data_IF_392514959740
#
_entry.id   IF_392514959740
#
_cell.length_a   1.000
_cell.length_b   1.000
_cell.length_c   1.000
_cell.angle_alpha   90.00
_cell.angle_beta   90.00
_cell.angle_gamma   90.00
#
_symmetry.space_group_name_H-M   'P 1'
#
loop_
_entity.id
_entity.type
_entity.pdbx_description
1 polymer ?
#
# COMPACT_ATOMS: atom_id res chain seq x y z
N UNK A 1 8.15 -25.95 -10.16
CA UNK A 1 7.01 -24.65 -10.16
C UNK A 1 7.58 -23.66 -9.25
N UNK A 2 8.24 -23.06 -9.56
CA UNK A 2 8.78 -21.99 -8.61
C UNK A 2 7.91 -20.68 -8.16
N UNK A 3 6.94 -20.45 -6.96
CA UNK A 3 7.33 -19.92 -6.30
C UNK A 3 7.46 -18.21 -6.59
N UNK A 4 6.60 -17.27 -7.64
CA UNK A 4 7.22 -16.14 -7.77
C UNK A 4 6.27 -14.90 -6.25
N UNK A 5 6.40 -15.45 -5.46
CA UNK A 5 5.56 -14.50 -4.64
C UNK A 5 6.40 -14.84 -3.14
N UNK A 6 7.04 -15.64 -2.88
CA UNK A 6 8.08 -16.00 -1.40
C UNK A 6 9.01 -14.57 -2.08
N UNK A 7 9.61 -14.43 -3.21
CA UNK A 7 11.57 -13.87 -3.42
C UNK A 7 10.66 -12.12 -3.44
N UNK A 8 9.60 -11.93 -3.15
CA UNK A 8 9.22 -10.30 -3.34
C UNK A 8 8.64 -9.53 -1.95
N UNK A 9 8.70 -10.80 -0.94
CA UNK A 9 8.17 -10.63 0.75
C UNK A 9 9.88 -10.33 1.34
N UNK A 10 10.65 -10.98 0.93
CA UNK A 10 11.93 -11.22 1.38
C UNK A 10 12.85 -9.49 1.03
N UNK A 11 12.66 -9.24 -0.16
CA UNK A 11 13.26 -8.16 -0.54
C UNK A 11 12.52 -7.03 0.16
N UNK A 12 11.40 -6.72 0.08
CA UNK A 12 10.65 -5.55 0.79
C UNK A 12 10.83 -5.24 2.56
N UNK A 13 11.80 -6.63 2.66
CA UNK A 13 11.51 -6.60 4.31
C UNK A 13 13.00 -5.39 4.84
N UNK A 14 13.60 -5.22 3.68
CA UNK A 14 15.11 -4.88 3.68
C UNK A 14 14.49 -2.88 3.99
N UNK A 15 13.71 -2.65 3.13
CA UNK A 15 13.38 -1.40 3.32
C UNK A 15 12.66 -0.63 4.20
N UNK A 16 12.78 -1.00 5.50
CA UNK A 16 12.01 -0.70 6.65
C UNK A 16 10.66 -1.02 6.20
N UNK A 17 9.67 -1.29 5.51
CA UNK A 17 8.18 -1.99 5.38
C UNK A 17 8.24 -3.16 5.75
N UNK A 18 7.37 -3.36 6.61
CA UNK A 18 6.70 -4.52 7.25
C UNK A 18 5.49 -5.17 6.41
N UNK A 19 5.76 -6.26 6.36
CA UNK A 19 4.25 -6.79 6.10
C UNK A 19 3.27 -7.54 6.80
N UNK A 20 1.86 -7.03 7.11
CA UNK A 20 1.18 -7.17 7.92
C UNK A 20 0.05 -7.66 7.08
N UNK A 21 -0.50 -9.46 7.91
CA UNK A 21 -1.49 -9.67 7.79
C UNK A 21 -3.02 -9.55 8.32
N UNK A 22 -4.35 -9.00 7.20
CA UNK A 22 -4.94 -8.22 8.39
C UNK A 22 -6.45 -9.50 7.69
N UNK A 23 -7.10 -10.00 8.79
CA UNK A 23 -8.67 -10.81 8.50
C UNK A 23 -9.61 -9.77 8.98
N UNK A 24 -10.33 -9.08 7.99
CA UNK A 24 -11.60 -8.15 7.97
C UNK A 24 -12.73 -8.67 7.92
N UNK A 25 -13.95 -9.23 9.09
CA UNK A 25 -15.27 -9.44 8.69
C UNK A 25 -15.93 -8.57 7.46
N UNK A 26 -16.34 -8.92 6.65
CA UNK A 26 -17.47 -8.45 5.73
C UNK A 26 -19.20 -8.35 5.88
N UNK A 27 -19.25 -9.55 6.97
CA UNK A 27 -20.49 -9.86 7.26
C UNK A 27 -21.58 -9.71 8.15
N UNK A 28 -20.67 -8.69 9.06
CA UNK A 28 -21.25 -7.74 10.48
C UNK A 28 -21.37 -6.49 9.81
N UNK A 29 -21.11 -5.91 8.23
CA UNK A 29 -21.11 -4.78 8.04
C UNK A 29 -22.60 -4.58 7.14
N UNK A 30 -23.44 -5.44 6.66
CA UNK A 30 -24.35 -5.17 5.70
C UNK A 30 -23.96 -4.40 4.32
N UNK A 31 -22.79 -3.93 4.38
CA UNK A 31 -21.90 -3.72 2.93
C UNK A 31 -21.71 -4.76 1.84
N UNK A 32 -21.94 -4.66 0.44
CA UNK A 32 -20.92 -5.31 -0.07
C UNK A 32 -20.02 -5.62 -0.35
N UNK A 33 -19.05 -5.26 0.39
CA UNK A 33 -17.75 -5.38 0.17
C UNK A 33 -16.90 -4.75 1.59
N UNK A 34 -15.83 -4.82 1.17
CA UNK A 34 -14.41 -4.33 2.37
C UNK A 34 -14.53 -2.66 2.67
N UNK A 35 -15.14 -1.97 1.77
CA UNK A 35 -15.69 -0.36 2.04
C UNK A 35 -13.92 0.25 2.00
N UNK A 36 -13.69 -0.29 0.92
CA UNK A 36 -12.05 0.72 0.80
C UNK A 36 -12.58 0.86 -0.76
N UNK A 37 -11.46 2.23 -0.94
CA UNK A 37 -11.49 2.94 -2.89
C UNK A 37 -10.01 2.28 -2.40
N UNK A 38 -9.70 1.46 -3.85
CA UNK A 38 -8.25 1.43 -4.09
C UNK A 38 -7.95 2.28 -5.68
N UNK A 39 -6.32 2.41 -5.45
CA UNK A 39 -5.67 3.38 -6.33
C UNK A 39 -4.57 2.11 -7.31
N UNK A 40 -4.60 2.04 -8.90
CA UNK A 40 -3.30 1.78 -9.00
C UNK A 40 -2.24 2.46 -9.40
N UNK A 41 -1.13 2.30 -8.96
CA UNK A 41 -0.29 3.66 -9.23
C UNK A 41 1.15 2.79 -10.08
N UNK A 42 1.27 3.94 -11.08
CA UNK A 42 2.51 3.63 -12.32
C UNK A 42 3.83 4.83 -11.61
N UNK A 43 4.83 4.18 -11.84
CA UNK A 43 6.29 4.72 -12.07
C UNK A 43 6.02 6.08 -13.19
N UNK A 44 6.39 7.18 -12.55
CA UNK A 44 6.18 8.34 -14.08
C UNK A 44 7.43 8.09 -14.67
N UNK A 45 8.96 7.53 -14.02
CA UNK A 45 9.94 7.78 -15.09
C UNK A 45 9.94 6.22 -15.40
N UNK A 46 9.60 5.28 -14.83
CA UNK A 46 9.56 3.59 -16.01
C UNK A 46 8.31 3.59 -16.22
N UNK A 47 7.77 3.90 -16.02
CA UNK A 47 6.04 3.55 -16.50
C UNK A 47 5.58 2.48 -15.68
N UNK A 48 5.93 1.59 -15.18
CA UNK A 48 5.76 0.64 -14.30
C UNK A 48 4.82 0.51 -13.29
N UNK A 49 4.26 -0.74 -13.20
CA UNK A 49 3.07 -0.76 -12.27
C UNK A 49 3.79 -1.15 -11.14
N UNK A 50 3.68 0.03 -10.20
CA UNK A 50 3.59 -0.41 -9.04
C UNK A 50 3.17 -1.08 -7.84
N UNK A 51 1.56 -1.22 -8.25
CA UNK A 51 0.90 -2.03 -7.41
C UNK A 51 -0.03 -1.03 -7.29
N UNK A 52 -0.80 -1.72 -6.20
CA UNK A 52 -2.74 -1.35 -5.89
C UNK A 52 -2.29 -0.62 -4.33
N UNK A 53 -2.70 0.02 -4.35
CA UNK A 53 -3.06 1.26 -3.15
C UNK A 53 -4.03 1.77 -2.49
N UNK A 54 -4.08 1.95 -1.09
CA UNK A 54 -5.08 2.25 -0.80
C UNK A 54 -5.70 3.70 -0.81
N UNK A 55 -6.46 4.00 -1.18
CA UNK A 55 -6.81 5.45 -1.90
C UNK A 55 -7.63 5.90 -0.70
N UNK A 56 -8.86 5.72 0.03
CA UNK A 56 -9.43 5.92 0.80
C UNK A 56 -10.73 4.91 1.71
N UNK A 57 -10.49 4.84 3.09
CA UNK A 57 -11.31 4.22 3.59
C UNK A 57 -12.99 4.59 3.59
N UNK A 58 -13.73 4.02 3.25
CA UNK A 58 -15.39 4.30 3.73
C UNK A 58 -16.00 4.00 4.87
N UNK A 59 -16.31 5.47 5.54
CA UNK A 59 -17.18 5.53 6.60
C UNK A 59 -17.71 4.94 7.21
N UNK A 60 -18.39 3.60 7.81
CA UNK A 60 -19.29 2.92 8.43
C UNK A 60 -19.09 1.47 7.77
N UNK A 61 -17.92 1.56 6.74
CA UNK A 61 -17.47 0.23 6.09
C UNK A 61 -16.93 -0.80 6.50
N UNK A 62 -16.52 -1.95 6.33
CA UNK A 62 -15.83 -3.50 7.45
C UNK A 62 -14.53 -2.98 7.31
N UNK A 63 -13.77 -2.26 6.59
CA UNK A 63 -12.30 -1.44 6.89
C UNK A 63 -12.26 -0.53 7.81
N UNK A 64 -13.40 0.20 7.93
CA UNK A 64 -13.15 1.55 8.80
C UNK A 64 -13.78 0.96 10.43
N UNK A 65 -14.41 0.31 10.58
CA UNK A 65 -14.85 -0.61 12.00
C UNK A 65 -13.74 -1.55 12.14
N UNK A 66 -12.92 -2.23 11.27
CA UNK A 66 -11.59 -3.00 11.73
C UNK A 66 -10.75 -1.97 11.97
N UNK A 67 -10.54 -0.69 11.72
CA UNK A 67 -9.90 0.45 12.19
C UNK A 67 -8.20 0.15 11.87
N UNK A 68 -7.40 -0.88 11.48
CA UNK A 68 -6.47 -1.67 10.91
C UNK A 68 -5.65 -1.50 9.79
N UNK A 69 -6.63 -0.94 8.95
CA UNK A 69 -6.12 -0.82 7.38
C UNK A 69 -6.21 1.29 7.45
N UNK A 70 -4.96 1.33 7.39
CA UNK A 70 -4.43 2.84 6.25
C UNK A 70 -4.21 3.58 5.22
N UNK A 71 -4.52 4.38 4.92
CA UNK A 71 -4.68 4.77 3.75
C UNK A 71 -3.08 4.87 2.93
N UNK A 72 -2.82 4.42 2.05
CA UNK A 72 -1.57 4.75 1.43
C UNK A 72 -0.78 2.95 1.68
N UNK A 73 -1.64 2.31 2.74
CA UNK A 73 -1.31 0.96 2.31
C UNK A 73 -1.19 -0.01 1.17
N UNK A 74 0.20 -0.66 0.86
CA UNK A 74 -0.04 -1.01 -0.28
C UNK A 74 -0.31 -2.41 0.00
N UNK A 75 -1.19 -2.98 -1.17
CA UNK A 75 -1.98 -4.50 -1.02
C UNK A 75 -0.94 -5.02 -2.05
N UNK A 76 -0.67 -6.04 -0.99
CA UNK A 76 0.33 -7.16 -1.35
C UNK A 76 -0.44 -8.62 -2.19
N UNK A 77 -1.33 -8.92 -1.29
CA UNK A 77 -1.89 -10.63 -1.41
C UNK A 77 -3.37 -9.93 -1.14
N UNK A 78 -4.06 -10.57 -1.58
CA UNK A 78 -6.05 -11.11 -0.85
C UNK A 78 -6.15 -12.46 -1.33
N UNK A 79 -6.50 -13.06 -0.32
CA UNK A 79 -7.00 -14.40 0.21
C UNK A 79 -5.47 -15.30 -0.41
N UNK A 80 -4.67 -14.89 -0.03
CA UNK A 80 -3.46 -15.51 -0.23
C UNK A 80 -2.93 -15.64 -1.50
N UNK A 81 -3.75 -14.83 -2.68
CA UNK A 81 -3.41 -14.53 -3.94
C UNK A 81 -2.57 -13.52 -3.92
N UNK A 82 -1.86 -13.44 -4.48
CA UNK A 82 -0.54 -12.31 -4.52
C UNK A 82 -1.22 -11.81 -5.99
N UNK A 83 -0.46 -10.04 -5.89
CA UNK A 83 -0.95 -9.32 -6.92
C UNK A 83 0.04 -8.17 -7.32
N UNK A 84 1.59 -8.68 -6.27
CA UNK A 84 2.75 -8.58 -7.11
C UNK A 84 3.13 -8.87 -8.27
N UNK A 85 3.44 -8.29 -8.93
CA UNK A 85 4.01 -8.43 -10.45
C UNK A 85 3.16 -8.55 -11.08
N UNK A 86 2.07 -8.45 -10.66
CA UNK A 86 0.97 -8.56 -12.19
C UNK A 86 0.64 -6.62 -12.39
N UNK A 87 0.01 -6.91 -13.19
CA UNK A 87 -0.35 -5.31 -13.58
C UNK A 87 -1.47 -4.91 -13.07
N UNK A 88 -1.58 -3.35 -13.11
CA UNK A 88 -2.83 -2.83 -12.16
C UNK A 88 -3.87 -3.31 -12.19
N UNK A 89 -4.41 -3.36 -13.87
CA UNK A 89 -5.31 -3.97 -13.89
C UNK A 89 -5.95 -5.20 -13.77
N UNK A 90 -5.11 -6.15 -13.80
CA UNK A 90 -5.01 -7.50 -13.58
C UNK A 90 -5.38 -7.81 -12.15
N UNK A 91 -4.20 -7.12 -10.93
CA UNK A 91 -4.56 -7.08 -9.73
C UNK A 91 -5.78 -6.68 -9.49
N UNK A 92 -6.13 -5.48 -9.67
CA UNK A 92 -7.61 -5.07 -9.71
C UNK A 92 -8.67 -5.97 -9.73
N UNK A 93 -8.79 -6.68 -10.84
CA UNK A 93 -9.92 -7.35 -11.48
C UNK A 93 -9.67 -9.42 -10.18
N UNK A 94 -8.90 -9.44 -9.80
CA UNK A 94 -8.51 -10.50 -8.69
C UNK A 94 -8.96 -9.90 -7.30
N UNK A 95 -8.46 -8.43 -6.99
CA UNK A 95 -9.20 -7.90 -5.57
C UNK A 95 -10.50 -7.75 -5.64
N UNK A 96 -11.15 -7.74 -6.95
CA UNK A 96 -13.15 -7.51 -7.05
C UNK A 96 -13.07 -8.97 -6.93
N UNK A 97 -12.76 -9.63 -7.61
CA UNK A 97 -12.84 -11.44 -7.62
C UNK A 97 -13.33 -12.04 -6.29
N UNK A 98 -11.85 -11.85 -5.67
CA UNK A 98 -11.99 -12.17 -4.42
C UNK A 98 -12.89 -11.69 -3.33
N UNK A 99 -12.83 -10.24 -3.48
CA UNK A 99 -13.71 -9.52 -2.24
C UNK A 99 -15.37 -10.04 -3.14
N UNK A 100 -15.56 -10.37 -3.90
CA UNK A 100 -16.98 -10.63 -4.19
C UNK A 100 -17.30 -12.13 -4.27
N UNK A 101 -16.56 -13.14 -4.25
CA UNK A 101 -16.91 -14.76 -4.38
C UNK A 101 -16.41 -15.24 -3.33
N UNK A 102 -15.41 -14.66 -2.72
CA UNK A 102 -15.05 -15.44 -1.68
C UNK A 102 -15.36 -14.88 -0.23
N UNK A 103 -14.96 -13.97 -0.30
CA UNK A 103 -15.61 -12.71 0.85
C UNK A 103 -16.97 -12.52 1.29
N UNK A 104 -17.87 -13.31 0.37
CA UNK A 104 -19.12 -13.46 0.65
C UNK A 104 -19.50 -15.11 1.33
N UNK A 105 -18.75 -15.99 0.54
CA UNK A 105 -18.71 -17.98 1.31
C UNK A 105 -17.95 -16.99 2.75
N UNK A 106 -16.97 -17.23 3.15
CA UNK A 106 -15.98 -17.05 4.09
C UNK A 106 -16.58 -16.01 4.91
N UNK A 107 -17.49 -15.08 4.42
CA UNK A 107 -17.73 -13.93 5.34
C UNK A 107 -16.21 -13.58 6.43
N UNK A 108 -15.02 -13.45 5.82
CA UNK A 108 -14.15 -12.75 6.14
C UNK A 108 -13.25 -12.78 4.99
N UNK A 109 -12.15 -11.78 4.64
CA UNK A 109 -11.13 -11.44 3.93
C UNK A 109 -9.84 -11.59 4.79
N UNK A 110 -9.05 -11.59 4.07
CA UNK A 110 -7.42 -11.94 3.76
C UNK A 110 -6.49 -11.01 3.56
N UNK A 111 -6.00 -10.04 3.84
CA UNK A 111 -5.38 -8.85 3.12
C UNK A 111 -3.71 -8.68 4.00
N UNK A 112 -2.91 -9.20 2.61
CA UNK A 112 -1.42 -8.87 3.00
C UNK A 112 -1.23 -7.54 2.64
N UNK A 113 -1.13 -6.53 3.40
CA UNK A 113 -0.56 -5.37 3.04
C UNK A 113 0.84 -5.17 3.35
N UNK A 114 1.84 -3.97 2.91
CA UNK A 114 2.74 -3.44 3.27
C UNK A 114 2.84 -2.19 3.62
N UNK A 115 3.16 -1.36 4.61
CA UNK A 115 3.57 -0.14 5.41
C UNK A 115 4.89 -0.24 5.49
N UNK A 116 5.20 0.69 4.34
CA UNK A 116 6.57 1.38 4.74
C UNK A 116 6.55 2.45 6.16
N UNK A 117 7.52 2.60 6.86
CA UNK A 117 7.52 3.45 7.54
C UNK A 117 8.07 4.90 7.06
N UNK A 118 7.02 5.51 6.00
CA UNK A 118 7.64 6.66 5.10
C UNK A 118 6.62 7.62 5.47
N UNK A 119 7.92 8.85 6.10
CA UNK A 119 7.59 10.28 6.57
C UNK A 119 6.37 10.73 6.16
N UNK A 120 5.35 10.73 6.91
CA UNK A 120 4.41 11.80 6.46
C UNK A 120 4.66 12.80 5.63
N UNK A 121 4.31 13.14 4.11
CA UNK A 121 4.68 13.81 3.17
C UNK A 121 5.25 14.91 3.91
N UNK A 122 6.28 15.75 2.93
CA UNK A 122 6.83 17.11 3.15
C UNK A 122 5.89 18.00 2.67
N UNK A 123 5.42 19.07 3.67
CA UNK A 123 4.95 20.09 3.49
C UNK A 123 5.70 20.93 2.74
N UNK A 124 4.57 21.00 1.72
CA UNK A 124 4.59 21.72 0.51
C UNK A 124 4.17 23.32 0.33
N UNK A 125 5.29 23.84 -0.04
CA UNK A 125 5.41 25.39 0.43
C UNK A 125 4.32 26.03 -0.51
N UNK A 126 3.17 25.99 -0.75
CA UNK A 126 2.55 27.30 -1.55
C UNK A 126 2.51 28.75 -1.19
N UNK A 127 3.43 29.65 -1.49
CA UNK A 127 3.18 30.36 -2.18
C UNK A 127 2.74 31.63 -0.92
N UNK A 128 3.53 32.07 -0.11
CA UNK A 128 3.23 33.53 0.33
C UNK A 128 4.84 34.18 0.54
N UNK A 129 4.80 35.28 -0.77
CA UNK A 129 5.90 36.05 -0.40
C UNK A 129 6.26 36.95 0.66
N UNK A 130 7.51 36.56 1.39
CA UNK A 130 8.84 37.60 1.18
C UNK A 130 9.91 37.35 1.89
N UNK A 131 11.17 38.26 0.97
CA UNK A 131 12.59 38.85 1.55
C UNK A 131 13.45 37.96 2.16
N UNK A 132 14.88 37.91 1.82
CA UNK A 132 16.00 38.11 2.56
C UNK A 132 16.37 37.12 3.86
N UNK A 133 17.32 36.30 4.09
CA UNK A 133 18.63 36.39 3.96
C UNK A 133 19.57 35.65 4.55
N UNK A 134 20.71 34.98 3.98
CA UNK A 134 21.85 33.98 4.26
C UNK A 134 21.73 32.62 5.58
N UNK A 135 22.94 31.92 5.70
CA UNK A 135 23.75 31.85 5.37
C UNK A 135 24.38 30.31 6.30
N UNK A 136 25.40 29.11 5.61
CA UNK A 136 25.99 28.55 6.19
C UNK A 136 25.01 27.51 6.62
N UNK A 137 25.54 26.15 5.70
CA UNK A 137 26.79 25.75 5.48
C UNK A 137 27.30 24.95 6.50
N UNK A 138 27.55 23.27 6.64
CA UNK A 138 28.74 22.58 6.79
C UNK A 138 28.46 21.13 7.18
N UNK A 139 28.74 19.92 5.87
CA UNK A 139 29.67 19.30 5.42
C UNK A 139 30.76 18.49 6.13
N UNK A 140 30.60 17.58 5.82
CA UNK A 140 32.05 16.21 6.64
C UNK A 140 31.49 14.98 6.81
N UNK A 141 31.47 13.94 5.89
CA UNK A 141 32.00 12.66 6.82
C UNK A 141 32.17 11.69 5.36
N UNK A 142 32.95 11.38 4.75
CA UNK A 142 34.82 11.25 4.50
C UNK A 142 34.58 9.79 3.45
N UNK A 143 35.24 10.22 2.75
CA UNK A 143 35.91 9.03 1.76
C UNK A 143 37.22 8.48 2.33
N UNK A 144 37.38 7.31 2.64
CA UNK A 144 38.77 6.48 2.45
C UNK A 144 38.39 5.58 1.82
N UNK A 145 39.05 5.34 0.69
CA UNK A 145 39.49 3.94 -0.13
C UNK A 145 41.07 3.97 -0.11
N UNK A 146 41.82 2.83 0.15
CA UNK A 146 42.82 1.71 0.35
C UNK A 146 42.62 0.78 0.28
#
# INVERSE_FOLDING_TARGET
MSQKGDQAITQLSEEGAEPLMFEVPLNDTGSAGLGVSLKGNKSRETGEDLGIFIKSIIHGGAAYKDGRLHVNDQLIAVNGEFLLGRSNHEAMDTLRYSMSTEGNLRGTIQLLVMRAMEQQGKVGPCGGRRHHTVSSVFLNFQEEAR
#
